data_IF_161619802249
#
_entry.id   IF_161619802249
#
_cell.length_a   1.000
_cell.length_b   1.000
_cell.length_c   1.000
_cell.angle_alpha   90.00
_cell.angle_beta   90.00
_cell.angle_gamma   90.00
#
_symmetry.space_group_name_H-M   'P 1'
#
loop_
_entity.id
_entity.type
_entity.pdbx_description
1 polymer ?
#
# COMPACT_ATOMS: atom_id res chain seq x y z
N UNK A 1 -16.12 -11.23 2.61
CA UNK A 1 -16.39 -13.17 2.17
C UNK A 1 -17.18 -13.30 1.07
N UNK A 2 -16.51 -13.97 0.71
CA UNK A 2 -17.25 -14.49 -0.57
C UNK A 2 -17.72 -15.51 -0.39
N UNK A 3 -19.07 -15.92 -0.65
CA UNK A 3 -19.37 -17.65 -0.48
C UNK A 3 -19.70 -18.21 -1.59
N UNK A 4 -20.03 -19.54 -1.59
CA UNK A 4 -20.68 -20.09 -2.58
C UNK A 4 -21.87 -19.55 -3.85
N UNK A 5 -22.64 -18.44 -3.46
CA UNK A 5 -23.83 -18.12 -3.79
C UNK A 5 -24.21 -16.50 -3.54
N UNK A 6 -22.97 -15.99 -2.50
CA UNK A 6 -23.66 -14.67 -2.19
C UNK A 6 -21.58 -13.92 -1.86
N UNK A 7 -21.65 -12.45 -1.71
CA UNK A 7 -20.69 -11.80 -1.21
C UNK A 7 -21.22 -11.48 0.21
N UNK A 8 -20.60 -11.89 1.26
CA UNK A 8 -20.85 -11.36 2.54
C UNK A 8 -20.14 -9.92 3.15
N UNK A 9 -20.18 -8.77 3.67
CA UNK A 9 -19.89 -7.94 3.92
C UNK A 9 -20.19 -7.96 5.41
N UNK A 10 -19.19 -7.32 5.90
CA UNK A 10 -19.17 -7.20 7.91
C UNK A 10 -18.69 -5.67 8.12
N UNK A 11 -19.94 -5.45 9.16
CA UNK A 11 -20.02 -4.25 9.47
C UNK A 11 -20.20 -4.03 10.64
N UNK A 12 -19.82 -3.18 11.90
CA UNK A 12 -21.02 -3.20 13.36
C UNK A 12 -22.50 -2.49 12.73
N UNK A 13 -23.33 -3.02 13.05
CA UNK A 13 -25.01 -2.94 13.12
C UNK A 13 -25.37 -1.60 13.48
N UNK A 14 -23.94 -0.95 14.76
CA UNK A 14 -24.47 0.31 15.20
C UNK A 14 -23.61 1.59 14.54
N UNK A 15 -22.88 1.17 13.59
CA UNK A 15 -22.78 1.41 12.19
C UNK A 15 -23.35 2.03 11.52
N UNK A 16 -24.71 3.24 11.58
CA UNK A 16 -25.88 3.43 10.81
C UNK A 16 -25.15 4.09 9.41
N UNK A 17 -24.21 4.48 9.45
CA UNK A 17 -23.67 5.13 8.36
C UNK A 17 -23.13 3.97 7.12
N UNK A 18 -22.48 3.24 7.79
CA UNK A 18 -21.71 2.20 6.85
C UNK A 18 -22.64 1.21 6.59
N UNK A 19 -23.70 0.84 7.74
CA UNK A 19 -24.94 -0.24 7.28
C UNK A 19 -25.90 0.37 5.85
N UNK A 20 -26.29 1.78 6.24
CA UNK A 20 -26.94 2.61 5.10
C UNK A 20 -26.11 2.49 3.79
N UNK A 21 -24.73 2.74 3.51
CA UNK A 21 -24.13 2.86 2.65
C UNK A 21 -24.08 1.70 1.79
N UNK A 22 -23.57 0.83 2.20
CA UNK A 22 -23.77 -0.60 1.67
C UNK A 22 -25.02 -1.26 1.27
N UNK A 23 -25.93 -0.87 2.07
CA UNK A 23 -27.52 -1.40 1.16
C UNK A 23 -27.68 -0.32 0.32
N UNK A 24 -27.17 0.92 0.03
CA UNK A 24 -27.81 2.36 -0.90
C UNK A 24 -26.43 1.08 -2.06
N UNK A 25 -25.51 1.01 -2.13
CA UNK A 25 -23.89 0.67 -3.10
C UNK A 25 -24.72 -0.20 -3.58
N UNK A 26 -24.97 -1.47 -2.54
CA UNK A 26 -25.61 -2.90 -3.21
C UNK A 26 -26.73 -3.00 -4.38
N UNK A 27 -27.31 -1.89 -3.46
CA UNK A 27 -29.53 -1.85 -4.17
C UNK A 27 -28.88 -0.70 -5.74
N UNK A 28 -27.63 -0.03 -5.78
CA UNK A 28 -27.43 0.91 -6.66
C UNK A 28 -26.81 0.21 -8.00
N UNK A 29 -26.03 -0.68 -7.43
CA UNK A 29 -24.74 -1.28 -8.42
C UNK A 29 -25.82 -2.70 -9.05
N UNK A 30 -26.22 -3.39 -8.09
CA UNK A 30 -26.43 -4.97 -8.27
C UNK A 30 -28.58 -5.13 -8.68
N UNK A 31 -28.80 -3.67 -8.53
CA UNK A 31 -30.58 -4.09 -7.92
C UNK A 31 -31.08 -4.69 -6.74
N UNK A 32 -30.11 -5.04 -5.70
CA UNK A 32 -30.06 -6.10 -4.88
C UNK A 32 -29.97 -5.77 -3.48
N UNK A 33 -31.31 -5.50 -2.51
CA UNK A 33 -31.02 -5.22 -1.23
C UNK A 33 -30.56 -6.66 -0.23
N UNK A 34 -29.48 -6.07 0.29
CA UNK A 34 -28.74 -7.03 0.95
C UNK A 34 -29.64 -7.60 2.37
N UNK A 35 -29.56 -9.09 2.50
CA UNK A 35 -30.01 -9.41 4.09
C UNK A 35 -29.21 -9.07 5.30
N UNK A 36 -29.39 -8.31 6.28
CA UNK A 36 -28.48 -8.09 7.25
C UNK A 36 -29.05 -9.16 8.31
N UNK A 37 -27.94 -10.44 8.93
CA UNK A 37 -28.51 -10.36 10.14
C UNK A 37 -26.82 -10.33 11.40
N UNK A 38 -27.53 -9.99 12.07
CA UNK A 38 -26.64 -9.81 13.54
C UNK A 38 -26.31 -11.12 13.94
N UNK A 39 -24.62 -11.30 14.29
CA UNK A 39 -24.11 -12.02 15.01
C UNK A 39 -24.75 -12.16 16.63
N UNK A 40 -25.15 -13.33 17.42
CA UNK A 40 -25.25 -13.92 18.63
C UNK A 40 -24.18 -13.16 19.34
N UNK A 41 -24.52 -12.39 20.41
CA UNK A 41 -23.15 -12.25 21.36
C UNK A 41 -22.40 -11.07 21.42
N UNK A 42 -22.58 -10.25 19.85
CA UNK A 42 -21.90 -9.14 19.88
C UNK A 42 -22.69 -7.75 18.95
N UNK A 43 -22.35 -7.06 17.97
CA UNK A 43 -22.51 -6.13 17.35
C UNK A 43 -22.44 -6.46 15.84
N UNK A 44 -21.53 -7.39 15.68
CA UNK A 44 -21.58 -7.55 14.41
C UNK A 44 -22.42 -8.16 13.40
N UNK A 45 -22.57 -7.37 12.20
CA UNK A 45 -23.68 -6.89 11.27
C UNK A 45 -22.96 -8.07 10.37
N UNK A 46 -24.18 -8.88 9.66
CA UNK A 46 -23.23 -9.56 8.33
C UNK A 46 -24.78 -9.06 7.60
N UNK A 47 -24.11 -8.49 6.31
CA UNK A 47 -24.58 -8.31 4.91
C UNK A 47 -24.85 -8.72 3.41
N UNK A 48 -25.53 -9.89 3.51
CA UNK A 48 -25.70 -10.65 2.39
C UNK A 48 -26.01 -10.42 1.34
N UNK A 49 -25.15 -10.28 -0.03
CA UNK A 49 -25.52 -10.26 -1.15
C UNK A 49 -25.46 -11.33 -1.88
N UNK A 50 -27.09 -11.86 -2.32
CA UNK A 50 -27.17 -13.24 -2.70
C UNK A 50 -27.49 -12.91 -3.89
N UNK A 51 -26.05 -13.11 -5.09
CA UNK A 51 -26.17 -13.68 -6.31
C UNK A 51 -25.19 -13.80 -6.62
N UNK A 52 -25.12 -14.90 -7.35
CA UNK A 52 -24.00 -15.71 -7.98
C UNK A 52 -23.25 -15.18 -9.03
N UNK A 53 -23.96 -14.42 -9.92
CA UNK A 53 -23.40 -13.09 -10.69
C UNK A 53 -22.23 -12.26 -9.89
N UNK A 54 -22.92 -11.61 -8.85
CA UNK A 54 -22.34 -10.48 -7.80
C UNK A 54 -20.86 -11.57 -7.31
N UNK A 55 -21.04 -12.52 -7.49
CA UNK A 55 -20.07 -13.74 -6.48
C UNK A 55 -18.80 -13.63 -7.99
N UNK A 56 -18.95 -14.35 -9.12
CA UNK A 56 -18.37 -14.29 -10.04
C UNK A 56 -17.24 -13.06 -10.23
N UNK A 57 -18.44 -12.21 -9.88
CA UNK A 57 -17.58 -10.91 -10.45
C UNK A 57 -16.38 -10.71 -9.75
N UNK A 58 -17.13 -10.77 -8.19
CA UNK A 58 -15.84 -10.44 -7.46
C UNK A 58 -15.05 -11.45 -6.90
N UNK A 59 -14.70 -12.58 -7.80
CA UNK A 59 -14.22 -13.59 -7.55
C UNK A 59 -13.19 -12.85 -8.69
N UNK A 60 -13.95 -12.78 -9.75
CA UNK A 60 -12.78 -12.25 -10.95
C UNK A 60 -11.83 -10.79 -11.19
N UNK A 61 -12.12 -10.14 -10.45
CA UNK A 61 -11.77 -8.54 -9.68
C UNK A 61 -10.79 -8.67 -8.75
N UNK A 62 -11.19 -9.34 -7.43
CA UNK A 62 -10.06 -9.34 -6.42
C UNK A 62 -9.39 -10.79 -5.97
N UNK A 63 -9.59 -11.75 -6.48
CA UNK A 63 -9.26 -12.84 -6.98
C UNK A 63 -9.73 -13.44 -5.99
N UNK A 64 -9.14 -14.54 -4.94
CA UNK A 64 -9.87 -15.66 -4.01
C UNK A 64 -10.56 -15.34 -2.81
N UNK A 65 -10.94 -16.34 -2.85
CA UNK A 65 -11.96 -16.21 -1.39
C UNK A 65 -11.03 -15.93 0.17
N UNK A 66 -9.92 -16.52 0.21
CA UNK A 66 -8.84 -16.32 1.21
C UNK A 66 -7.98 -15.19 1.07
N UNK A 67 -8.04 -14.16 2.18
CA UNK A 67 -7.77 -12.71 2.90
C UNK A 67 -6.35 -12.64 2.29
N UNK A 68 -5.28 -13.97 2.67
CA UNK A 68 -4.20 -13.46 2.14
C UNK A 68 -3.73 -13.36 0.44
N UNK A 69 -4.48 -14.02 -0.22
CA UNK A 69 -4.47 -14.06 -1.84
C UNK A 69 -5.66 -12.82 -2.49
N UNK A 70 -6.41 -12.15 -1.64
CA UNK A 70 -7.31 -11.12 -2.46
C UNK A 70 -5.77 -9.77 -2.86
N UNK A 71 -6.54 -9.44 -3.86
CA UNK A 71 -5.62 -7.73 -5.13
C UNK A 71 -6.67 -7.23 -5.33
N UNK A 72 -5.88 -5.90 -5.48
CA UNK A 72 -6.93 -5.17 -6.64
C UNK A 72 -6.84 -5.62 -8.14
N UNK A 73 -7.52 -5.43 -8.97
CA UNK A 73 -7.23 -5.34 -10.63
C UNK A 73 -6.70 -4.05 -10.73
N UNK A 74 -5.80 -4.35 -12.06
CA UNK A 74 -5.12 -3.20 -12.73
C UNK A 74 -5.97 -1.77 -13.16
N UNK A 75 -7.32 -2.23 -13.25
CA UNK A 75 -7.60 -0.82 -13.52
C UNK A 75 -8.29 -0.04 -12.23
N UNK A 76 -8.37 -0.50 -11.11
CA UNK A 76 -8.41 0.26 -9.86
C UNK A 76 -7.29 1.09 -9.53
N UNK A 77 -6.06 0.21 -10.17
CA UNK A 77 -4.65 0.72 -9.78
C UNK A 77 -4.47 1.98 -10.88
N UNK A 78 -4.89 2.36 -11.79
CA UNK A 78 -4.64 3.22 -12.81
C UNK A 78 -6.08 4.57 -12.97
N UNK A 79 -7.08 3.99 -12.22
CA UNK A 79 -8.51 4.95 -11.80
C UNK A 79 -8.17 6.41 -11.56
N UNK A 80 -8.91 7.10 -12.27
CA UNK A 80 -8.80 8.97 -11.34
C UNK A 80 -9.09 8.71 -10.33
N UNK A 81 -8.60 9.54 -9.42
CA UNK A 81 -8.18 9.83 -8.22
C UNK A 81 -9.45 10.35 -7.16
N UNK A 82 -10.51 10.29 -7.85
CA UNK A 82 -12.37 10.45 -7.37
C UNK A 82 -12.09 8.85 -7.03
N UNK A 83 -12.33 8.47 -7.83
CA UNK A 83 -12.46 6.80 -7.77
C UNK A 83 -11.25 5.72 -6.64
N UNK A 84 -10.39 6.33 -6.72
CA UNK A 84 -9.81 5.86 -5.70
C UNK A 84 -9.45 6.41 -4.29
N UNK A 85 -10.29 7.59 -4.28
CA UNK A 85 -10.61 8.24 -3.16
C UNK A 85 -12.25 7.71 -2.51
N UNK A 86 -13.10 7.10 -3.18
CA UNK A 86 -14.00 6.12 -2.89
C UNK A 86 -13.52 4.65 -2.34
N UNK A 87 -12.66 4.18 -3.26
CA UNK A 87 -12.15 2.70 -2.91
C UNK A 87 -11.07 3.05 -1.58
N UNK A 88 -10.52 3.96 -1.09
CA UNK A 88 -9.93 4.20 0.03
C UNK A 88 -10.77 4.34 0.95
N UNK A 89 -11.83 4.82 1.10
CA UNK A 89 -12.94 5.12 1.87
C UNK A 89 -13.67 4.24 2.18
N UNK A 90 -14.03 3.25 1.15
CA UNK A 90 -14.60 1.74 1.40
C UNK A 90 -13.83 0.86 1.79
N UNK A 91 -12.38 0.85 1.71
CA UNK A 91 -11.82 -0.27 2.26
C UNK A 91 -11.44 0.30 4.13
N UNK A 92 -11.15 1.60 4.41
CA UNK A 92 -11.53 2.21 5.75
C UNK A 92 -12.60 1.92 6.26
N UNK A 93 -13.84 2.10 5.99
CA UNK A 93 -15.03 1.76 6.29
C UNK A 93 -15.22 0.41 6.72
N UNK A 94 -14.28 -0.72 6.53
CA UNK A 94 -13.87 -1.92 6.45
C UNK A 94 -13.19 -2.38 7.22
N UNK A 95 -12.18 -2.28 6.98
CA UNK A 95 -10.76 -2.34 7.71
C UNK A 95 -9.96 -1.49 8.40
N UNK A 96 -10.71 -0.36 8.10
CA UNK A 96 -9.70 1.05 8.52
C UNK A 96 -9.98 0.61 9.92
N UNK A 97 -9.06 1.72 10.60
CA UNK A 97 -8.67 2.04 11.69
C UNK A 97 -8.25 3.24 12.01
N UNK A 98 -8.40 4.70 13.13
CA UNK A 98 -8.53 5.66 13.60
C UNK A 98 -8.28 5.78 15.05
N UNK A 99 -7.05 6.88 15.07
CA UNK A 99 -7.35 7.63 16.33
C UNK A 99 -6.27 8.92 16.38
N UNK A 100 -5.99 10.06 17.10
CA UNK A 100 -5.24 10.97 17.22
C UNK A 100 -4.30 11.17 16.42
N UNK A 101 -3.63 9.93 16.59
CA UNK A 101 -1.97 9.80 16.48
C UNK A 101 -2.01 8.83 14.78
N UNK A 102 -2.48 8.31 14.50
CA UNK A 102 -2.56 7.42 12.90
C UNK A 102 -3.84 7.38 12.30
N UNK A 103 -3.85 7.00 11.15
CA UNK A 103 -4.28 6.32 10.21
C UNK A 103 -4.04 4.92 10.00
N UNK A 104 -4.74 3.57 10.36
CA UNK A 104 -3.93 1.84 9.84
C UNK A 104 -5.24 1.63 9.14
N UNK A 105 -4.63 0.76 8.15
CA UNK A 105 -5.28 -0.47 7.61
C UNK A 105 -4.36 -1.57 7.64
N UNK A 106 -5.07 -2.66 7.60
CA UNK A 106 -4.69 -3.84 8.01
C UNK A 106 -4.86 -5.52 7.09
N UNK A 107 -3.81 -5.81 6.46
CA UNK A 107 -4.65 -7.05 5.62
C UNK A 107 -3.22 -8.49 6.23
N UNK A 108 -3.54 -9.47 5.75
CA UNK A 108 -2.99 -10.72 5.23
C UNK A 108 -2.51 -10.65 3.97
N UNK A 109 -3.12 -10.24 3.12
CA UNK A 109 -2.72 -10.32 1.73
C UNK A 109 -1.49 -9.05 1.56
N UNK A 110 -0.30 -9.79 1.26
CA UNK A 110 1.28 -9.36 0.85
C UNK A 110 0.86 -8.12 -0.86
N UNK A 111 0.06 -8.33 -1.32
CA UNK A 111 -0.16 -8.00 -2.78
C UNK A 111 -1.56 -6.92 -2.29
N UNK A 112 -1.95 -6.81 -1.64
CA UNK A 112 -2.88 -5.47 -1.31
C UNK A 112 -2.22 -4.77 -0.35
N UNK A 113 -1.19 -5.28 0.20
CA UNK A 113 -0.75 -3.85 1.09
C UNK A 113 0.07 -2.63 0.28
N UNK A 114 0.46 -4.18 -0.54
CA UNK A 114 1.88 -2.76 -1.63
C UNK A 114 0.95 -2.26 -2.73
N UNK A 115 -0.36 -2.63 -2.87
CA UNK A 115 -1.52 -1.72 -3.88
C UNK A 115 -2.02 -0.66 -3.17
N UNK A 116 -2.02 -0.57 -2.04
CA UNK A 116 -2.56 0.08 -1.09
C UNK A 116 -1.59 1.41 -0.53
N UNK A 117 0.03 1.16 -0.53
CA UNK A 117 0.38 1.71 -0.65
C UNK A 117 0.54 2.80 -2.06
N UNK A 118 0.57 2.31 -2.93
CA UNK A 118 1.01 2.65 -3.95
C UNK A 118 -0.11 3.70 -4.19
N UNK A 119 -1.67 2.66 -3.94
CA UNK A 119 -3.12 3.95 -4.01
C UNK A 119 -2.32 5.53 -3.42
N UNK A 120 -1.88 4.81 -1.90
CA UNK A 120 -2.05 6.33 -1.00
C UNK A 120 -0.83 7.27 -1.74
N UNK A 121 0.63 6.51 -2.02
CA UNK A 121 1.18 7.53 -2.85
C UNK A 121 0.76 8.40 -4.48
N UNK A 122 0.13 7.52 -4.69
CA UNK A 122 -0.41 8.44 -5.81
C UNK A 122 -1.68 9.35 -5.14
N UNK A 123 -1.62 9.26 -3.81
CA UNK A 123 -2.70 10.17 -3.61
C UNK A 123 -1.83 11.54 -2.52
N UNK A 124 -0.69 11.29 -2.53
CA UNK A 124 0.30 12.05 -2.01
C UNK A 124 0.27 11.66 -0.64
N UNK A 125 0.02 10.83 -0.55
CA UNK A 125 -0.24 10.17 1.35
C UNK A 125 0.98 9.66 2.00
N UNK A 126 1.73 9.62 2.29
CA UNK A 126 3.01 8.88 2.56
C UNK A 126 2.62 7.91 3.81
N UNK A 127 3.01 6.80 3.56
CA UNK A 127 2.63 5.44 4.68
C UNK A 127 3.62 4.64 4.55
N UNK A 128 3.95 4.14 5.91
CA UNK A 128 4.28 2.96 6.14
C UNK A 128 4.30 1.80 6.33
N UNK A 129 4.72 0.38 6.35
CA UNK A 129 4.28 -0.78 6.22
C UNK A 129 4.95 -1.64 7.74
N UNK A 130 4.39 -2.10 8.70
CA UNK A 130 4.90 -2.78 9.27
C UNK A 130 4.31 -4.24 9.33
N UNK A 131 5.35 -5.35 9.64
CA UNK A 131 4.74 -6.72 9.74
C UNK A 131 5.11 -6.92 10.86
N UNK A 132 3.95 -7.62 11.54
CA UNK A 132 3.43 -8.19 12.35
C UNK A 132 3.44 -10.01 12.02
N UNK A 133 4.66 -10.41 12.53
CA UNK A 133 4.71 -12.09 12.57
C UNK A 133 3.42 -13.19 13.61
N UNK A 134 2.60 -13.83 12.86
CA UNK A 134 1.48 -14.01 13.72
C UNK A 134 1.41 -15.40 12.80
N UNK A 135 2.06 -15.25 11.65
CA UNK A 135 1.67 -17.51 11.10
C UNK A 135 1.75 -18.57 12.18
N UNK A 136 1.67 -19.59 12.70
CA UNK A 136 1.66 -20.28 13.37
C UNK A 136 1.20 -20.17 14.65
N UNK A 137 0.69 -19.45 15.17
CA UNK A 137 0.39 -19.05 16.40
C UNK A 137 -0.94 -19.13 16.96
N UNK A 138 -1.17 -19.04 18.50
CA UNK A 138 -2.38 -18.19 18.52
C UNK A 138 -2.42 -17.83 19.44
N UNK A 139 -4.14 -17.37 19.33
CA UNK A 139 -4.24 -16.39 20.48
C UNK A 139 -5.51 -16.49 21.10
N UNK A 140 -5.79 -17.02 22.12
CA UNK A 140 -7.06 -16.76 23.33
C UNK A 140 -8.14 -15.30 22.56
N UNK A 141 -9.07 -15.32 22.00
CA UNK A 141 -10.44 -14.08 22.25
C UNK A 141 -11.44 -14.51 22.98
N UNK A 142 -11.99 -13.84 23.68
CA UNK A 142 -12.75 -14.40 24.68
C UNK A 142 -12.66 -15.79 24.76
N UNK A 143 -13.15 -16.19 24.77
CA UNK A 143 -13.20 -18.52 25.02
C UNK A 143 -12.91 -19.03 24.00
N UNK A 144 -12.46 -18.41 22.74
CA UNK A 144 -12.15 -18.98 21.41
C UNK A 144 -10.86 -19.06 21.70
N UNK A 145 -10.19 -20.13 21.06
CA UNK A 145 -9.19 -20.20 20.41
C UNK A 145 -8.87 -19.57 18.57
N UNK A 146 -8.34 -18.60 18.66
CA UNK A 146 -8.10 -18.48 17.12
C UNK A 146 -6.66 -18.76 16.86
N UNK A 147 -6.15 -19.57 15.68
CA UNK A 147 -5.15 -19.86 15.18
C UNK A 147 -4.97 -19.15 13.89
N UNK A 148 -3.82 -18.68 14.10
CA UNK A 148 -3.44 -17.86 12.99
C UNK A 148 -2.34 -18.23 11.99
N UNK A 149 -2.94 -17.78 10.33
CA UNK A 149 -2.02 -18.89 9.40
C UNK A 149 -1.61 -18.24 8.62
N UNK A 150 -1.66 -16.67 9.10
CA UNK A 150 -1.13 -15.53 7.84
C UNK A 150 -0.18 -15.28 8.97
N UNK A 151 0.52 -13.93 8.67
CA UNK A 151 1.13 -12.30 8.89
C UNK A 151 0.55 -11.36 8.92
N UNK A 152 0.45 -10.26 9.50
CA UNK A 152 -0.41 -9.38 9.39
C UNK A 152 0.38 -8.46 8.46
N UNK A 153 -0.26 -7.44 7.54
CA UNK A 153 0.85 -6.02 6.93
C UNK A 153 0.08 -4.91 7.54
N UNK A 154 0.87 -4.32 8.48
CA UNK A 154 -0.03 -3.30 8.88
C UNK A 154 0.33 -1.93 8.18
N UNK A 155 -0.57 -0.77 7.34
CA UNK A 155 0.12 0.50 6.88
C UNK A 155 -0.16 1.46 7.83
N UNK A 156 0.95 2.09 7.71
CA UNK A 156 0.38 3.32 9.11
C UNK A 156 0.53 4.85 8.69
N UNK A 157 -0.05 5.71 9.00
CA UNK A 157 0.28 6.78 8.26
C UNK A 157 0.05 7.84 9.34
N UNK A 158 1.08 8.39 9.90
CA UNK A 158 1.42 8.99 11.01
C UNK A 158 1.89 10.23 11.14
N UNK A 159 2.10 10.99 9.69
CA UNK A 159 3.10 11.94 9.80
C UNK A 159 1.87 12.92 9.39
N UNK A 160 1.96 14.51 9.85
CA UNK A 160 0.76 15.50 9.76
C UNK A 160 0.36 15.56 8.36
N UNK A 161 1.20 15.27 7.42
CA UNK A 161 0.33 15.97 6.11
C UNK A 161 0.16 15.19 5.57
N UNK A 162 0.41 13.71 5.44
CA UNK A 162 -0.36 12.75 4.82
C UNK A 162 -1.33 12.17 6.01
N UNK A 163 -1.64 12.03 7.29
CA UNK A 163 -2.59 12.18 7.82
C UNK A 163 -3.70 13.02 7.68
N UNK A 164 -3.31 14.71 7.39
CA UNK A 164 -4.47 15.55 7.11
C UNK A 164 -5.17 15.31 5.88
N UNK A 165 -4.14 14.64 4.72
CA UNK A 165 -4.71 14.77 3.44
C UNK A 165 -5.56 13.45 3.49
N UNK A 166 -5.14 12.62 4.29
CA UNK A 166 -6.09 11.15 4.14
C UNK A 166 -7.54 11.73 4.69
N UNK A 167 -7.15 12.44 6.03
CA UNK A 167 -8.32 12.27 6.73
C UNK A 167 -9.50 13.11 5.88
N UNK A 168 -9.05 14.12 5.45
CA UNK A 168 -9.76 14.53 4.11
C UNK A 168 -10.65 13.23 3.35
N UNK A 169 -10.03 12.81 2.46
CA UNK A 169 -9.90 11.84 1.60
C UNK A 169 -11.16 11.00 2.20
N UNK A 170 -10.68 10.55 3.55
CA UNK A 170 -11.73 9.49 4.61
C UNK A 170 -12.53 10.29 4.68
N UNK A 171 -13.04 12.04 5.13
CA UNK A 171 -14.36 12.63 5.80
C UNK A 171 -14.04 11.88 7.28
N UNK A 172 -12.95 12.08 7.86
CA UNK A 172 -13.16 11.68 9.43
C UNK A 172 -12.97 13.08 10.06
N UNK A 173 -13.88 13.36 11.05
CA UNK A 173 -14.10 14.55 11.70
C UNK A 173 -12.91 14.51 12.57
N UNK A 174 -11.95 14.97 12.62
CA UNK A 174 -10.44 15.55 13.13
C UNK A 174 -10.40 16.77 13.09
N UNK A 175 -9.51 17.08 14.02
CA UNK A 175 -8.33 18.15 14.24
C UNK A 175 -7.51 18.22 13.56
N UNK A 176 -7.27 19.00 12.94
CA UNK A 176 -5.87 19.00 11.59
C UNK A 176 -4.78 19.13 12.65
N UNK A 177 -4.00 17.42 12.52
CA UNK A 177 -2.91 16.93 13.01
C UNK A 177 -1.61 18.32 12.61
N UNK A 178 -0.96 18.63 13.79
CA UNK A 178 0.21 19.60 13.69
C UNK A 178 1.13 18.37 13.92
N UNK A 179 2.61 18.58 13.24
CA UNK A 179 3.71 17.87 12.96
C UNK A 179 4.36 18.23 14.60
N UNK A 180 4.84 16.54 15.60
CA UNK A 180 5.10 16.74 16.54
C UNK A 180 6.94 16.14 15.90
N UNK A 181 7.19 16.33 14.94
CA UNK A 181 8.54 15.96 14.47
C UNK A 181 9.20 17.17 14.56
N UNK A 182 10.61 18.02 15.15
CA UNK A 182 11.39 18.67 14.51
C UNK A 182 12.63 18.52 13.03
N UNK A 183 12.33 17.01 12.76
CA UNK A 183 13.25 17.06 11.55
C UNK A 183 12.35 16.10 10.29
N UNK A 184 12.82 16.69 8.98
CA UNK A 184 11.68 16.33 8.12
C UNK A 184 12.20 14.72 7.75
N UNK A 185 10.99 14.58 7.67
CA UNK A 185 10.90 12.88 7.41
C UNK A 185 11.28 12.31 5.91
N UNK A 186 11.41 12.93 4.88
CA UNK A 186 10.49 12.86 3.49
C UNK A 186 10.47 14.20 2.96
N UNK A 187 11.31 14.54 1.71
CA UNK A 187 10.56 15.78 0.85
C UNK A 187 10.01 15.57 -0.43
N UNK A 188 8.93 16.11 -1.19
CA UNK A 188 8.46 15.77 -1.74
C UNK A 188 8.96 17.05 -3.06
N UNK A 189 9.79 15.97 -4.04
CA UNK A 189 10.77 16.46 -4.94
C UNK A 189 9.65 17.20 -5.97
N UNK A 190 8.72 16.52 -6.30
CA UNK A 190 8.12 17.19 -7.83
C UNK A 190 6.29 16.88 -7.19
N UNK A 191 5.60 16.28 -8.03
CA UNK A 191 4.17 15.59 -8.28
C UNK A 191 4.13 14.49 -8.42
N UNK A 192 5.52 13.46 -8.06
CA UNK A 192 4.79 12.04 -8.57
C UNK A 192 6.70 11.27 -7.88
N UNK A 193 7.17 11.98 -7.22
CA UNK A 193 8.34 11.37 -6.22
C UNK A 193 9.16 12.50 -5.20
N UNK A 194 9.33 11.24 -4.19
CA UNK A 194 9.51 11.74 -2.93
C UNK A 194 10.93 10.90 -2.27
N UNK A 195 11.73 12.07 -1.86
CA UNK A 195 13.10 11.72 -1.42
C UNK A 195 12.57 10.88 0.03
N UNK A 196 13.37 9.81 0.57
CA UNK A 196 12.84 9.52 2.26
C UNK A 196 14.28 8.78 2.55
N UNK A 197 15.33 9.29 3.93
CA UNK A 197 16.20 9.23 4.19
C UNK A 197 16.20 7.84 4.67
N UNK A 198 17.99 7.16 3.85
CA UNK A 198 18.23 5.61 4.50
C UNK A 198 18.15 5.28 6.05
N UNK A 199 17.86 4.10 5.82
CA UNK A 199 17.66 3.55 7.55
C UNK A 199 18.75 2.66 7.75
N UNK A 200 18.97 2.16 6.72
CA UNK A 200 20.34 0.86 6.85
C UNK A 200 21.18 0.54 5.70
N UNK A 201 22.21 0.00 5.64
CA UNK A 201 23.09 -0.20 4.34
C UNK A 201 23.19 -1.71 4.75
N UNK A 202 23.36 -2.55 3.75
CA UNK A 202 23.84 -3.84 4.26
C UNK A 202 24.59 -4.52 3.20
N UNK A 203 25.84 -4.64 3.44
CA UNK A 203 26.41 -5.65 2.74
C UNK A 203 26.49 -7.27 2.53
N UNK A 204 25.89 -7.87 1.33
CA UNK A 204 25.82 -9.22 1.37
C UNK A 204 27.04 -9.67 0.38
N UNK A 205 27.26 -11.21 0.34
CA UNK A 205 28.18 -11.81 -0.10
C UNK A 205 27.46 -12.27 -1.58
N UNK A 206 27.44 -12.05 -2.73
CA UNK A 206 27.03 -13.07 -3.92
C UNK A 206 25.31 -13.28 -3.87
N UNK A 207 24.84 -12.67 -4.58
CA UNK A 207 23.49 -12.88 -5.25
C UNK A 207 22.90 -13.04 -6.65
N UNK A 208 22.15 -13.43 -7.04
CA UNK A 208 21.60 -13.49 -8.04
C UNK A 208 20.68 -11.99 -8.47
N UNK A 209 21.01 -11.15 -9.31
CA UNK A 209 20.37 -9.71 -9.07
C UNK A 209 19.71 -9.81 -10.56
N UNK A 210 18.49 -9.39 -10.63
CA UNK A 210 18.04 -9.09 -12.76
C UNK A 210 18.05 -7.34 -12.72
N UNK A 211 18.50 -6.93 -13.59
CA UNK A 211 18.31 -5.98 -14.28
C UNK A 211 17.40 -5.72 -15.38
N UNK A 212 16.41 -4.63 -15.75
CA UNK A 212 15.89 -4.09 -17.01
C UNK A 212 16.54 -3.04 -17.47
N UNK A 213 16.68 -2.87 -19.36
CA UNK A 213 16.83 -1.72 -19.99
C UNK A 213 15.55 -1.30 -20.48
N UNK A 214 15.19 0.25 -19.74
CA UNK A 214 14.31 1.38 -20.30
C UNK A 214 14.90 2.10 -21.17
N UNK A 215 14.57 2.53 -21.89
CA UNK A 215 14.83 3.44 -23.38
C UNK A 215 14.37 4.64 -22.35
N UNK A 216 14.88 5.79 -23.30
CA UNK A 216 14.83 7.35 -22.63
C UNK A 216 15.58 7.67 -21.57
N UNK A 217 14.60 7.48 -20.41
CA UNK A 217 14.49 7.64 -18.83
C UNK A 217 15.72 6.84 -18.10
N UNK A 218 16.32 5.70 -18.69
CA UNK A 218 17.29 4.77 -18.45
C UNK A 218 16.95 4.59 -16.61
N UNK A 219 15.88 4.40 -16.47
CA UNK A 219 14.73 4.29 -15.19
C UNK A 219 13.80 3.76 -14.66
N UNK A 220 13.45 2.97 -13.72
CA UNK A 220 12.43 1.97 -13.28
C UNK A 220 12.13 2.09 -12.01
N UNK A 221 10.86 1.29 -11.67
CA UNK A 221 10.58 1.32 -10.08
C UNK A 221 10.81 -0.23 -9.80
N UNK A 222 11.91 -0.15 -8.75
CA UNK A 222 12.01 -0.87 -7.82
C UNK A 222 11.86 -1.07 -6.73
N UNK A 223 10.41 -2.33 -6.14
CA UNK A 223 10.27 -2.59 -4.90
C UNK A 223 9.98 -1.20 -3.81
N UNK A 224 9.26 0.35 -5.01
CA UNK A 224 8.74 1.44 -4.35
C UNK A 224 9.73 2.59 -4.30
N UNK A 225 11.21 2.22 -4.99
CA UNK A 225 12.14 2.80 -5.33
C UNK A 225 12.39 3.17 -6.62
N UNK A 226 12.54 4.71 -7.05
CA UNK A 226 13.40 4.93 -8.70
C UNK A 226 14.56 4.58 -8.95
N UNK A 227 14.64 3.56 -9.65
CA UNK A 227 16.28 2.74 -9.77
C UNK A 227 16.65 3.42 -11.02
N UNK A 228 18.45 3.46 -11.37
CA UNK A 228 18.50 3.37 -12.66
C UNK A 228 18.83 2.14 -13.17
N UNK A 229 18.84 1.92 -14.88
CA UNK A 229 19.75 0.83 -15.04
C UNK A 229 20.82 0.16 -15.02
N UNK A 230 21.04 -1.03 -15.03
CA UNK A 230 22.48 -1.11 -14.86
C UNK A 230 23.27 -1.31 -16.08
N UNK A 231 24.13 -0.18 -16.75
CA UNK A 231 24.51 -0.19 -17.94
C UNK A 231 25.68 -0.71 -17.42
N UNK A 232 26.79 -1.47 -18.73
CA UNK A 232 27.74 -2.53 -18.43
C UNK A 232 28.49 -1.65 -18.42
N UNK A 233 28.79 -0.03 -18.01
CA UNK A 233 29.92 0.08 -17.12
C UNK A 233 29.85 -0.23 -15.31
N UNK A 234 28.84 -0.56 -15.25
CA UNK A 234 28.26 -0.30 -13.72
C UNK A 234 28.82 -1.68 -13.18
N UNK A 235 28.80 -2.81 -14.06
CA UNK A 235 29.53 -4.64 -13.72
C UNK A 235 29.87 -5.03 -14.59
N UNK A 236 31.19 -5.29 -15.13
CA UNK A 236 31.23 -6.81 -15.85
C UNK A 236 30.34 -8.13 -15.33
N UNK A 237 30.36 -8.76 -15.51
CA UNK A 237 29.52 -10.02 -15.75
C UNK A 237 28.05 -9.96 -15.51
N UNK A 238 27.41 -10.76 -16.53
CA UNK A 238 26.22 -11.67 -16.23
C UNK A 238 25.49 -11.89 -17.13
N UNK A 239 25.46 -12.95 -17.80
CA UNK A 239 24.50 -13.38 -18.70
C UNK A 239 22.66 -13.52 -18.52
N UNK A 240 22.53 -12.57 -19.59
CA UNK A 240 21.07 -12.45 -19.17
C UNK A 240 20.18 -13.78 -19.87
N UNK A 241 19.01 -14.57 -18.23
CA UNK A 241 18.09 -15.21 -18.50
C UNK A 241 17.33 -14.73 -18.05
N UNK A 242 16.27 -14.71 -18.87
CA UNK A 242 14.85 -14.32 -18.83
C UNK A 242 14.03 -14.75 -17.84
N UNK A 243 13.66 -14.44 -16.54
CA UNK A 243 12.97 -15.11 -15.79
C UNK A 243 11.88 -13.98 -15.11
N UNK A 244 10.68 -14.21 -15.50
CA UNK A 244 9.56 -13.39 -15.50
C UNK A 244 9.28 -14.12 -13.79
N UNK A 245 9.57 -13.12 -12.77
CA UNK A 245 8.78 -13.23 -11.52
C UNK A 245 7.99 -12.47 -11.57
N UNK A 246 6.20 -12.77 -11.01
CA UNK A 246 5.40 -12.03 -10.92
C UNK A 246 4.82 -11.93 -9.60
N UNK A 247 5.54 -10.64 -8.92
CA UNK A 247 5.17 -10.17 -7.61
C UNK A 247 6.15 -8.78 -7.10
N UNK A 248 5.32 -8.51 -6.10
CA UNK A 248 5.48 -7.01 -5.86
C UNK A 248 6.87 -7.49 -4.93
N UNK A 249 8.34 -6.66 -5.05
CA UNK A 249 9.34 -7.09 -4.64
C UNK A 249 9.30 -6.51 -2.86
N UNK A 250 10.03 -6.46 -2.43
CA UNK A 250 10.14 -6.46 -1.07
C UNK A 250 10.01 -5.03 -0.76
N UNK A 251 9.12 -4.55 -0.62
CA UNK A 251 9.47 -2.98 0.13
C UNK A 251 10.22 -2.54 0.61
N UNK A 252 11.56 -1.40 0.58
CA UNK A 252 12.05 -1.21 1.63
C UNK A 252 13.72 -1.23 0.95
N UNK A 253 13.77 -2.50 0.22
CA UNK A 253 14.98 -3.06 0.06
C UNK A 253 15.67 -3.05 -1.75
N UNK A 254 16.40 -2.21 -1.94
CA UNK A 254 16.85 -2.68 -3.29
C UNK A 254 18.07 -2.54 -3.35
N UNK A 255 18.48 -4.02 -4.02
CA UNK A 255 19.76 -4.72 -4.22
C UNK A 255 20.78 -4.00 -5.26
N UNK A 256 21.89 -3.29 -5.00
CA UNK A 256 22.41 -1.92 -5.18
C UNK A 256 24.35 -3.07 -5.80
N UNK A 257 24.75 -3.01 -7.02
CA UNK A 257 26.07 -3.24 -6.91
C UNK A 257 27.55 -2.65 -5.83
N UNK A 258 28.11 -3.34 -5.41
CA UNK A 258 29.26 -2.11 -4.30
C UNK A 258 29.78 -1.48 -4.97
N UNK A 259 29.77 -1.11 -6.02
CA UNK A 259 30.58 0.51 -7.17
C UNK A 259 28.93 1.14 -8.21
N UNK A 260 28.44 1.78 -7.69
CA UNK A 260 27.69 2.92 -8.40
C UNK A 260 28.43 3.88 -9.07
N UNK A 261 28.23 3.91 -10.64
CA UNK A 261 29.26 4.84 -11.09
C UNK A 261 28.91 6.46 -10.40
N UNK A 262 30.11 7.06 -9.82
CA UNK A 262 29.67 8.21 -9.64
C UNK A 262 29.91 9.13 -10.93
N UNK A 263 28.46 9.85 -11.49
CA UNK A 263 28.71 11.06 -12.45
C UNK A 263 29.90 11.53 -12.42
N UNK A 264 30.57 11.74 -13.43
CA UNK A 264 31.21 12.98 -13.29
C UNK A 264 30.04 14.10 -14.02
N UNK A 265 29.83 14.58 -13.02
CA UNK A 265 29.57 16.31 -13.83
C UNK A 265 28.77 16.74 -12.37
N UNK A 266 28.63 17.84 -11.75
CA UNK A 266 27.98 18.26 -10.79
C UNK A 266 26.64 18.63 -10.72
N UNK A 267 26.28 17.40 -11.78
CA UNK A 267 24.53 16.88 -12.04
C UNK A 267 24.33 15.53 -11.22
N UNK A 268 23.14 15.39 -10.37
CA UNK A 268 23.06 14.08 -10.13
C UNK A 268 21.57 14.15 -10.58
N UNK A 269 21.67 12.44 -11.34
CA UNK A 269 20.23 12.79 -12.58
C UNK A 269 19.59 11.30 -11.84
N UNK A 270 18.15 11.34 -10.94
CA UNK A 270 17.14 10.44 -11.13
C UNK A 270 15.98 10.00 -11.46
N UNK A 271 15.81 9.82 -12.62
CA UNK A 271 14.61 9.80 -13.78
C UNK A 271 14.82 11.05 -14.46
N UNK A 272 13.20 11.70 -14.59
CA UNK A 272 13.37 13.36 -15.27
C UNK A 272 14.21 14.31 -13.77
N UNK A 273 14.48 13.82 -12.67
CA UNK A 273 14.55 14.84 -11.76
C UNK A 273 16.41 14.93 -12.23
N UNK A 274 16.92 16.37 -12.63
CA UNK A 274 18.43 16.30 -12.18
C UNK A 274 18.09 17.79 -11.14
N UNK A 275 18.83 17.04 -10.30
CA UNK A 275 19.28 18.23 -8.49
C UNK A 275 20.18 18.93 -9.27
N UNK A 276 20.20 19.86 -8.54
CA UNK A 276 21.64 21.38 -8.72
C UNK A 276 21.67 21.18 -7.21
N UNK A 277 23.41 21.40 -7.31
CA UNK A 277 23.99 21.31 -6.22
C UNK A 277 23.59 22.07 -5.11
N UNK A 278 23.05 23.49 -5.16
CA UNK A 278 22.09 23.99 -4.65
C UNK A 278 21.03 23.01 -3.28
N UNK A 279 20.35 22.18 -4.67
CA UNK A 279 19.43 21.68 -3.64
C UNK A 279 20.36 20.09 -2.97
N UNK A 280 21.17 20.13 -3.26
CA UNK A 280 22.55 18.97 -2.47
C UNK A 280 23.01 19.56 -1.62
N UNK A 281 22.67 20.60 -1.21
CA UNK A 281 23.33 21.81 0.33
C UNK A 281 22.11 22.09 0.79
N UNK A 282 20.97 21.83 0.11
CA UNK A 282 19.73 21.96 0.85
C UNK A 282 19.76 20.36 2.00
N UNK A 283 19.84 19.45 0.96
CA UNK A 283 19.56 18.17 1.66
C UNK A 283 20.81 18.08 3.11
N UNK A 284 22.04 18.41 2.31
CA UNK A 284 23.17 17.97 3.24
C UNK A 284 22.87 18.96 4.88
N UNK A 285 22.19 19.79 4.70
CA UNK A 285 21.83 20.65 5.49
C UNK A 285 20.71 20.18 5.83
N UNK A 286 19.58 19.65 5.79
CA UNK A 286 18.35 19.09 6.00
C UNK A 286 18.71 18.13 7.38
N UNK A 287 18.91 17.30 6.25
CA UNK A 287 19.08 15.56 6.81
C UNK A 287 20.37 15.32 7.75
N UNK A 288 21.83 16.30 7.44
CA UNK A 288 22.84 15.97 7.94
C UNK A 288 23.56 14.79 7.24
N UNK A 289 23.10 14.68 5.58
CA UNK A 289 24.45 13.32 4.82
C UNK A 289 25.80 14.25 4.94
#
# INVERSE_FOLDING_TARGET
>A
NIGHHSVVFAADIRDLTVSKKLKDYAYKSFGILPTQIQQTGGYGGQFYLNSTLAQALFLSLFGSHKAPQKRLPQVMMTAPKEFQHGLLQGWFDGDGSHNRGSITFTTTSRFLVYQLQQILFRNKVISSISISKRAGTQTKIRSRIVNHNADLYNVRIIDSNSYNILSEILSIETKKKQSKFHKVKYVFLDNCSVSVPIRRIEQNTCMHVSNISVEDDHSYVAGSFNTHNCDALAGACGLASESMYTGYPQSGLVHMPQMPSLGSNTQWRIGNASYSDQQWRLWNHKFGI
#
